data_IF_672360739473
#
_entry.id   IF_672360739473
#
_cell.length_a   1.000
_cell.length_b   1.000
_cell.length_c   1.000
_cell.angle_alpha   90.00
_cell.angle_beta   90.00
_cell.angle_gamma   90.00
#
_symmetry.space_group_name_H-M   'P 1'
#
loop_
_entity.id
_entity.type
_entity.pdbx_description
1 polymer ?
#
# COMPACT_ATOMS: atom_id res chain seq x y z
N UNK A 1 -21.56 11.83 16.30
CA UNK A 1 -20.94 12.96 15.98
C UNK A 1 -19.77 12.73 14.23
N UNK A 2 -20.42 12.82 12.93
CA UNK A 2 -19.46 12.81 12.20
C UNK A 2 -18.57 13.47 11.97
N UNK A 3 -17.37 13.30 12.90
CA UNK A 3 -16.36 14.31 12.26
C UNK A 3 -15.60 13.84 11.18
N UNK A 4 -15.94 14.90 10.68
CA UNK A 4 -15.69 15.28 8.78
C UNK A 4 -14.57 16.06 8.55
N UNK A 5 -13.51 15.36 7.89
CA UNK A 5 -12.49 15.30 7.44
C UNK A 5 -12.15 16.67 6.62
N UNK A 6 -12.77 18.04 7.18
CA UNK A 6 -13.09 19.41 6.42
C UNK A 6 -12.74 19.89 7.86
N UNK A 7 -11.69 20.40 8.03
CA UNK A 7 -10.90 21.86 7.33
C UNK A 7 -9.50 21.73 8.04
N UNK A 8 -8.15 22.47 6.80
CA UNK A 8 -8.01 23.42 6.59
C UNK A 8 -7.78 23.18 5.39
N UNK A 9 -8.86 23.44 3.92
CA UNK A 9 -8.65 23.81 2.99
C UNK A 9 -8.29 22.55 2.21
N UNK A 10 -9.13 21.25 1.91
CA UNK A 10 -8.50 20.54 0.71
C UNK A 10 -9.10 21.02 -0.66
N UNK A 11 -8.27 22.15 -1.12
CA UNK A 11 -8.48 22.51 -2.26
C UNK A 11 -8.30 21.48 -3.19
N UNK A 12 -9.33 21.64 -4.33
CA UNK A 12 -9.23 20.54 -5.00
C UNK A 12 -7.72 20.09 -5.82
N UNK A 13 -7.23 19.55 -5.57
CA UNK A 13 -5.63 18.47 -5.81
C UNK A 13 -5.97 17.52 -7.18
N UNK A 14 -5.19 17.60 -7.69
CA UNK A 14 -5.30 16.33 -8.70
C UNK A 14 -4.00 15.56 -8.58
N UNK A 15 -4.02 13.99 -8.45
CA UNK A 15 -2.85 13.02 -7.87
C UNK A 15 -2.76 12.61 -9.01
N UNK A 16 -3.10 12.52 -10.30
CA UNK A 16 -2.81 12.21 -11.25
C UNK A 16 -3.73 12.52 -12.40
N UNK A 17 -3.67 12.39 -13.94
CA UNK A 17 -4.53 12.14 -15.03
C UNK A 17 -5.59 12.03 -14.78
N UNK A 18 -6.60 12.71 -14.64
CA UNK A 18 -7.86 12.37 -14.54
C UNK A 18 -8.37 11.99 -13.08
N UNK A 19 -7.39 11.95 -12.30
CA UNK A 19 -7.87 11.31 -10.50
C UNK A 19 -7.60 12.63 -9.92
N UNK A 20 -8.71 12.97 -8.64
CA UNK A 20 -8.15 14.23 -8.19
C UNK A 20 -9.44 13.86 -6.32
N UNK A 21 -8.70 14.36 -5.85
CA UNK A 21 -9.63 15.11 -4.19
C UNK A 21 -10.12 16.32 -4.05
N UNK A 22 -10.98 16.77 -2.84
CA UNK A 22 -10.72 17.83 -2.60
C UNK A 22 -11.91 18.36 -3.10
N UNK A 23 -12.31 20.03 -2.40
CA UNK A 23 -13.75 20.73 -3.15
C UNK A 23 -13.50 21.86 -2.85
N UNK A 24 -14.35 22.92 -4.11
CA UNK A 24 -14.77 22.23 -5.17
C UNK A 24 -14.82 21.32 -5.86
N UNK A 25 -15.31 20.17 -6.59
CA UNK A 25 -15.16 19.98 -7.66
C UNK A 25 -15.05 20.49 -8.32
N UNK A 26 -14.18 20.72 -9.76
CA UNK A 26 -14.08 21.10 -10.70
C UNK A 26 -15.48 20.49 -11.92
N UNK A 27 -15.62 21.15 -13.07
CA UNK A 27 -16.45 21.31 -13.94
C UNK A 27 -16.12 19.73 -14.82
N UNK A 28 -16.68 18.88 -14.71
CA UNK A 28 -16.71 17.63 -15.13
C UNK A 28 -15.97 16.10 -14.48
N UNK A 29 -15.64 16.64 -13.34
CA UNK A 29 -15.32 15.61 -12.39
C UNK A 29 -16.20 14.96 -11.64
N UNK A 30 -16.30 14.03 -10.94
CA UNK A 30 -17.41 13.52 -10.77
C UNK A 30 -16.81 12.25 -9.77
N UNK A 31 -17.55 11.97 -8.48
CA UNK A 31 -17.14 11.35 -7.23
C UNK A 31 -17.00 9.83 -7.91
N UNK A 32 -16.03 9.29 -7.36
CA UNK A 32 -15.68 7.76 -7.84
C UNK A 32 -16.79 6.39 -7.46
N UNK A 33 -17.23 7.33 -6.53
CA UNK A 33 -18.52 6.19 -6.09
C UNK A 33 -19.54 5.90 -7.26
N UNK A 34 -19.83 6.67 -8.17
CA UNK A 34 -20.63 6.36 -9.16
C UNK A 34 -19.78 5.75 -10.34
N UNK A 35 -18.83 5.55 -10.14
CA UNK A 35 -18.18 4.69 -11.12
C UNK A 35 -18.01 2.95 -11.17
N UNK A 36 -17.34 2.81 -12.50
CA UNK A 36 -17.48 1.19 -12.22
C UNK A 36 -15.99 1.10 -11.86
N UNK A 37 -15.44 0.82 -10.75
CA UNK A 37 -13.94 0.53 -9.88
C UNK A 37 -14.12 -1.02 -9.64
N UNK A 38 -13.22 -1.74 -10.12
CA UNK A 38 -12.70 -2.63 -9.89
C UNK A 38 -11.67 -2.70 -8.67
N UNK A 39 -11.93 -3.49 -8.01
CA UNK A 39 -10.66 -3.31 -6.68
C UNK A 39 -10.31 -4.50 -6.18
N UNK A 40 -8.88 -5.23 -6.46
CA UNK A 40 -7.93 -6.35 -6.63
C UNK A 40 -7.75 -6.36 -4.73
N UNK A 41 -8.03 -7.13 -4.69
CA UNK A 41 -7.70 -7.99 -2.78
C UNK A 41 -6.80 -9.32 -3.29
N UNK A 42 -6.28 -9.48 -2.09
CA UNK A 42 -5.65 -11.15 -1.33
C UNK A 42 -3.99 -10.30 -0.57
N UNK A 43 -3.80 -11.28 -0.34
CA UNK A 43 -2.68 -11.52 0.85
C UNK A 43 -1.27 -11.33 0.03
N UNK A 44 -0.30 -11.46 0.69
CA UNK A 44 1.36 -10.46 0.24
C UNK A 44 1.28 -11.97 -0.35
N UNK A 45 2.16 -11.64 -1.68
CA UNK A 45 2.75 -13.20 -2.58
C UNK A 45 1.38 -13.86 -3.51
N UNK A 46 0.72 -13.38 -3.62
CA UNK A 46 -0.64 -13.66 -4.11
C UNK A 46 -0.30 -13.68 -5.80
N UNK A 47 0.25 -12.80 -6.31
CA UNK A 47 0.44 -12.00 -7.16
C UNK A 47 -0.23 -10.53 -7.81
N UNK A 48 -0.82 -10.05 -6.71
CA UNK A 48 -0.96 -8.65 -7.61
C UNK A 48 -0.31 -7.92 -8.47
N UNK A 49 0.99 -7.90 -8.37
CA UNK A 49 1.76 -6.76 -9.16
C UNK A 49 1.87 -7.04 -10.25
N UNK A 50 2.32 -8.13 -9.94
CA UNK A 50 2.13 -9.36 -11.60
C UNK A 50 1.00 -9.46 -12.56
N UNK A 51 0.19 -9.32 -11.57
CA UNK A 51 -0.88 -9.49 -12.89
C UNK A 51 -1.41 -8.06 -13.57
N UNK A 52 -1.07 -7.13 -12.55
CA UNK A 52 -1.49 -5.81 -13.13
C UNK A 52 -0.07 -5.60 -14.14
N UNK A 53 1.01 -5.64 -14.06
CA UNK A 53 2.09 -5.62 -14.98
C UNK A 53 1.52 -6.17 -16.23
N UNK A 54 1.10 -7.63 -16.05
CA UNK A 54 0.68 -7.88 -17.27
C UNK A 54 -0.20 -7.52 -18.48
N UNK A 55 -1.71 -7.35 -17.23
CA UNK A 55 -2.28 -6.42 -18.04
C UNK A 55 -2.07 -5.39 -18.81
N UNK A 56 -0.98 -4.41 -18.25
CA UNK A 56 -0.89 -3.25 -18.61
C UNK A 56 0.76 -3.98 -20.16
N UNK A 57 0.72 -4.78 -19.58
CA UNK A 57 1.50 -4.85 -21.04
C UNK A 57 1.05 -5.32 -22.13
N UNK A 58 -0.73 -6.23 -22.12
CA UNK A 58 -1.19 -6.65 -22.81
C UNK A 58 -2.13 -5.46 -23.65
N UNK A 59 -1.64 -4.09 -23.33
CA UNK A 59 -2.11 -3.11 -24.15
C UNK A 59 -3.93 -2.89 -23.82
N UNK A 60 -4.24 -3.61 -22.66
CA UNK A 60 -5.69 -3.39 -22.25
C UNK A 60 -5.92 -1.71 -21.83
N UNK A 61 -7.11 -1.34 -22.41
CA UNK A 61 -7.40 -0.06 -21.88
C UNK A 61 -7.76 -0.05 -20.30
N UNK A 62 -7.23 0.80 -19.35
CA UNK A 62 -7.97 1.19 -18.16
C UNK A 62 -6.93 2.07 -17.30
N UNK A 63 -7.73 2.28 -16.89
CA UNK A 63 -6.84 3.35 -15.31
C UNK A 63 -6.55 2.78 -14.60
N UNK A 64 -5.48 2.57 -13.87
CA UNK A 64 -5.05 2.29 -12.86
C UNK A 64 -4.69 3.92 -11.19
N UNK A 65 -5.80 3.47 -10.50
CA UNK A 65 -5.38 4.37 -9.76
C UNK A 65 -4.10 4.11 -8.97
N UNK A 66 -4.07 5.54 -8.13
CA UNK A 66 -2.63 5.94 -7.45
C UNK A 66 -2.44 5.01 -6.68
N UNK A 67 -1.52 4.13 -6.34
CA UNK A 67 -1.46 3.30 -5.20
C UNK A 67 -1.25 3.72 -3.78
N UNK A 68 -1.38 2.66 -2.95
CA UNK A 68 -1.43 2.85 -1.46
C UNK A 68 -0.38 3.73 -0.73
N UNK A 69 0.84 3.69 -2.06
CA UNK A 69 1.80 4.17 -1.10
C UNK A 69 1.73 6.04 -1.38
N UNK A 70 1.41 6.04 -2.89
CA UNK A 70 0.90 7.30 -3.18
C UNK A 70 -0.33 7.87 -2.56
N UNK A 71 -0.84 7.25 -2.05
CA UNK A 71 -2.49 7.99 -1.30
C UNK A 71 -2.06 8.20 0.18
N UNK A 72 -1.14 6.92 0.65
CA UNK A 72 -1.20 7.69 2.04
C UNK A 72 0.57 8.52 2.14
N UNK A 73 1.41 9.00 1.41
CA UNK A 73 2.51 9.80 1.43
C UNK A 73 1.40 11.50 0.77
N UNK A 74 0.61 11.65 0.03
CA UNK A 74 -0.24 12.64 -0.87
C UNK A 74 -1.18 12.93 0.21
N UNK A 75 -1.70 11.98 1.14
CA UNK A 75 -2.74 12.51 1.65
C UNK A 75 -3.25 11.77 3.45
N UNK A 76 -2.77 10.90 3.61
CA UNK A 76 -3.08 9.93 4.47
C UNK A 76 -1.60 10.71 5.59
N UNK A 77 -0.51 11.21 5.35
CA UNK A 77 0.49 11.52 6.43
C UNK A 77 0.34 12.79 6.32
N UNK A 78 0.53 13.91 5.52
CA UNK A 78 0.32 15.30 5.72
C UNK A 78 -0.88 15.85 6.50
N UNK A 79 -2.26 14.92 6.60
CA UNK A 79 -3.46 15.34 7.27
C UNK A 79 -3.07 14.90 8.79
N UNK A 80 -2.39 13.51 9.55
CA UNK A 80 -2.51 13.49 10.43
C UNK A 80 -1.22 14.19 10.91
N UNK A 81 0.07 14.88 10.15
CA UNK A 81 0.65 15.42 11.23
C UNK A 81 0.41 17.00 11.15
N UNK A 82 -0.46 17.50 10.38
CA UNK A 82 -0.58 18.32 10.67
C UNK A 82 -1.56 18.70 11.69
N UNK A 83 -2.94 17.53 12.11
CA UNK A 83 -3.47 17.34 13.36
C UNK A 83 -2.65 17.42 14.29
N UNK A 84 -1.47 16.80 14.55
CA UNK A 84 0.17 16.91 15.49
C UNK A 84 0.56 18.30 15.22
N UNK A 85 0.49 18.87 14.71
CA UNK A 85 1.39 20.26 14.62
C UNK A 85 2.59 20.05 13.77
N UNK A 86 3.35 18.65 13.20
CA UNK A 86 4.28 18.48 12.93
C UNK A 86 4.29 18.79 11.19
N UNK A 87 5.46 19.24 10.99
CA UNK A 87 5.96 19.65 9.58
C UNK A 87 6.94 18.13 8.91
N UNK A 88 6.86 17.89 8.51
CA UNK A 88 7.19 16.78 7.47
C UNK A 88 8.01 16.97 6.41
N UNK A 89 9.40 16.36 6.18
CA UNK A 89 9.64 16.55 4.78
C UNK A 89 10.30 14.99 4.11
N UNK A 90 10.74 14.26 4.63
CA UNK A 90 10.99 13.02 4.55
C UNK A 90 10.32 11.68 5.55
N UNK A 91 9.98 11.20 5.18
CA UNK A 91 9.54 9.81 6.26
C UNK A 91 10.01 8.43 5.71
N UNK A 92 11.17 7.77 6.76
CA UNK A 92 11.06 6.26 6.86
C UNK A 92 9.80 5.04 6.93
N UNK A 93 10.14 3.81 6.75
CA UNK A 93 8.73 2.91 6.15
C UNK A 93 8.28 3.02 7.33
N UNK A 94 8.81 2.84 8.72
CA UNK A 94 8.51 2.64 9.75
C UNK A 94 6.71 3.88 10.33
N UNK A 95 7.91 4.95 10.16
CA UNK A 95 6.70 6.34 10.11
C UNK A 95 5.80 6.14 9.05
N UNK A 96 5.66 5.72 8.40
CA UNK A 96 4.29 5.45 7.53
C UNK A 96 3.43 4.85 7.88
N UNK A 97 3.78 3.62 8.63
CA UNK A 97 3.26 2.45 9.44
C UNK A 97 2.59 3.60 10.45
N UNK A 98 3.34 4.08 11.25
CA UNK A 98 2.92 4.69 12.23
C UNK A 98 1.76 5.73 12.12
N UNK A 99 1.81 6.75 11.08
CA UNK A 99 0.88 7.73 10.49
C UNK A 99 -0.71 6.91 10.05
N UNK A 100 -0.12 5.81 9.50
CA UNK A 100 -1.30 5.02 8.93
C UNK A 100 -2.11 4.38 9.71
N UNK A 101 -1.46 3.84 11.26
CA UNK A 101 -2.09 3.57 12.08
C UNK A 101 -2.39 4.46 12.57
N UNK A 102 -2.25 5.83 12.77
CA UNK A 102 -2.99 6.59 13.69
C UNK A 102 -3.98 7.53 13.25
N UNK A 103 -3.98 7.13 11.48
CA UNK A 103 -5.38 7.73 10.43
C UNK A 103 -6.61 6.66 10.71
N UNK A 104 -6.04 5.24 10.97
CA UNK A 104 -6.96 3.95 11.33
C UNK A 104 -7.69 4.28 12.19
N UNK A 105 -7.18 4.43 13.45
CA UNK A 105 -7.81 4.90 14.94
C UNK A 105 -8.99 5.37 14.74
N UNK A 106 -8.79 6.91 13.65
CA UNK A 106 -9.96 7.66 13.67
C UNK A 106 -10.73 7.46 12.78
N UNK A 107 -10.16 6.90 11.31
CA UNK A 107 -10.91 6.34 10.30
C UNK A 107 -10.71 4.84 10.12
N UNK A 108 -11.60 4.21 10.77
CA UNK A 108 -11.74 2.46 10.88
C UNK A 108 -11.89 2.12 9.48
N UNK A 109 -12.48 2.74 8.66
CA UNK A 109 -12.03 2.10 7.04
C UNK A 109 -11.01 2.50 6.35
N UNK A 110 -10.05 3.22 6.90
CA UNK A 110 -9.47 3.42 6.24
C UNK A 110 -8.81 3.42 4.82
N UNK A 111 -7.96 2.35 4.43
CA UNK A 111 -7.77 2.92 2.81
C UNK A 111 -9.02 3.60 1.78
N UNK A 112 -10.16 2.56 2.18
CA UNK A 112 -11.38 2.66 1.91
C UNK A 112 -12.31 4.13 2.06
N UNK A 113 -11.78 4.76 3.15
CA UNK A 113 -12.27 5.98 3.36
C UNK A 113 -11.82 7.12 2.49
N UNK A 114 -10.89 7.14 1.80
CA UNK A 114 -9.61 7.59 0.53
C UNK A 114 -9.99 7.11 -0.43
N UNK A 115 -10.23 5.94 -0.73
CA UNK A 115 -10.59 5.96 -2.38
C UNK A 115 -12.24 6.46 -2.40
N UNK A 116 -13.33 6.34 -1.00
CA UNK A 116 -14.73 7.24 -0.91
C UNK A 116 -14.60 7.78 -1.18
N UNK A 117 -13.58 8.87 -1.35
CA UNK A 117 -13.47 10.71 -1.48
C UNK A 117 -13.12 10.78 -2.99
N UNK A 118 -12.31 9.70 -3.34
CA UNK A 118 -12.03 10.31 -4.97
C UNK A 118 -12.65 10.81 -5.51
N UNK A 119 -12.31 11.89 -6.92
CA UNK A 119 -12.95 11.87 -7.70
C UNK A 119 -12.28 12.11 -9.06
N UNK A 120 -12.93 11.49 -10.01
CA UNK A 120 -12.54 11.36 -11.73
C UNK A 120 -12.99 12.31 -12.19
N UNK A 121 -12.37 12.64 -13.50
CA UNK A 121 -12.61 13.04 -14.76
C UNK A 121 -12.53 12.24 -16.37
N UNK A 122 -14.30 12.03 -16.17
CA UNK A 122 -14.18 11.13 -17.41
C UNK A 122 -13.79 11.30 -18.79
N UNK A 123 -13.52 12.79 -19.05
CA UNK A 123 -12.77 12.78 -20.67
C UNK A 123 -11.19 12.75 -20.74
N UNK A 124 -10.62 11.88 -19.65
CA UNK A 124 -9.59 12.02 -19.34
C UNK A 124 -9.44 10.44 -18.82
N UNK A 125 -9.89 9.68 -18.45
CA UNK A 125 -9.69 8.40 -17.86
C UNK A 125 -10.53 7.17 -18.61
N UNK A 126 -9.47 5.94 -18.81
CA UNK A 126 -9.88 4.85 -19.82
C UNK A 126 -11.00 3.88 -18.66
N UNK A 127 -11.74 3.07 -18.65
CA UNK A 127 -12.28 2.29 -18.52
C UNK A 127 -12.25 0.46 -18.53
N UNK A 128 -12.04 0.16 -17.58
CA UNK A 128 -12.38 0.05 -16.64
C UNK A 128 -11.29 0.85 -15.33
N UNK A 129 -12.11 1.63 -14.36
CA UNK A 129 -11.28 1.64 -12.70
C UNK A 129 -10.56 1.19 -12.68
N UNK A 130 -9.06 0.95 -12.01
CA UNK A 130 -8.71 -0.48 -11.14
C UNK A 130 -7.80 0.34 -10.26
N UNK A 131 -7.91 -0.55 -8.54
CA UNK A 131 -7.21 0.07 -7.87
C UNK A 131 -6.47 -1.06 -6.71
N UNK A 132 -5.14 -0.89 -6.75
CA UNK A 132 -4.32 -2.16 -6.20
C UNK A 132 -4.63 -1.92 -4.61
N UNK A 133 -5.27 -2.94 -3.78
CA UNK A 133 -4.61 -3.06 -2.77
C UNK A 133 -5.57 -1.85 -1.14
N UNK A 134 -6.96 -2.66 -1.07
CA UNK A 134 -7.21 -2.88 0.61
C UNK A 134 -6.45 -3.46 1.28
N UNK A 135 -6.49 -3.26 2.63
CA UNK A 135 -6.16 -4.06 3.50
C UNK A 135 -6.76 -4.14 4.93
N UNK A 136 -7.04 -5.84 4.91
CA UNK A 136 -7.89 -5.82 5.85
C UNK A 136 -9.51 -5.63 6.01
N UNK A 137 -10.19 -6.64 6.79
CA UNK A 137 -11.72 -6.46 7.05
C UNK A 137 -12.19 -4.93 6.67
N UNK A 138 -11.98 -3.99 7.92
CA UNK A 138 -12.46 -2.76 8.29
C UNK A 138 -12.62 -2.08 6.47
N UNK A 139 -11.32 -1.81 5.61
CA UNK A 139 -10.77 -1.54 5.21
C UNK A 139 -12.05 -1.29 4.06
N UNK A 140 -11.39 -3.21 3.63
CA UNK A 140 -13.14 -4.28 2.20
C UNK A 140 -14.39 -3.65 3.05
N UNK A 141 -14.75 -3.69 3.73
CA UNK A 141 -16.07 -3.78 4.20
C UNK A 141 -16.72 -2.55 4.18
N UNK A 142 -15.98 -1.05 4.80
CA UNK A 142 -16.41 -0.10 4.57
C UNK A 142 -16.33 -0.10 2.78
N UNK A 143 -14.92 -0.01 1.58
CA UNK A 143 -15.34 -0.07 0.66
C UNK A 143 -16.40 -0.62 -0.22
N UNK A 144 -17.06 -2.14 0.40
CA UNK A 144 -18.45 -2.96 -0.47
C UNK A 144 -19.70 -1.92 -0.38
N UNK A 145 -19.46 -1.56 1.40
CA UNK A 145 -20.98 -0.89 2.10
C UNK A 145 -20.94 0.64 1.23
N UNK A 146 -20.01 1.33 1.21
CA UNK A 146 -20.01 3.02 0.22
C UNK A 146 -19.57 3.19 -1.15
N UNK A 147 -19.09 1.97 -1.88
CA UNK A 147 -18.55 2.22 -3.21
C UNK A 147 -19.44 1.01 -4.20
N UNK A 148 -20.76 1.41 -4.29
CA UNK A 148 -21.84 0.13 -4.32
C UNK A 148 -21.63 0.14 -6.33
N UNK A 149 -21.44 0.43 -6.93
CA UNK A 149 -20.23 0.09 -8.07
C UNK A 149 -18.97 -0.66 -8.51
N UNK A 150 -18.19 -0.50 -6.92
CA UNK A 150 -17.47 -1.44 -7.16
C UNK A 150 -17.69 -3.03 -7.32
N UNK A 151 -16.40 -4.06 -8.15
CA UNK A 151 -16.65 -4.85 -8.02
C UNK A 151 -15.18 -5.36 -7.28
N UNK A 152 -15.34 -6.35 -6.87
CA UNK A 152 -14.08 -6.78 -5.93
C UNK A 152 -13.53 -8.15 -6.76
N UNK A 153 -12.23 -8.22 -7.04
CA UNK A 153 -11.10 -9.21 -7.76
C UNK A 153 -10.49 -9.80 -6.42
N UNK A 154 -11.01 -11.32 -6.44
CA UNK A 154 -10.00 -11.51 -5.00
C UNK A 154 -8.84 -12.73 -6.01
N UNK A 155 -7.45 -12.56 -5.61
CA UNK A 155 -6.27 -13.14 -6.30
C UNK A 155 -6.22 -13.84 -4.91
N UNK A 156 -6.10 -14.84 -5.13
CA UNK A 156 -5.66 -16.20 -4.02
C UNK A 156 -4.60 -17.06 -4.79
N UNK A 157 -3.91 -17.61 -3.91
CA UNK A 157 -2.89 -18.53 -4.51
C UNK A 157 -2.25 -19.31 -2.88
N UNK A 158 -2.50 -21.08 -2.73
CA UNK A 158 -1.65 -21.47 -2.09
C UNK A 158 -0.53 -21.12 -0.87
N UNK A 159 -0.51 -21.19 0.13
CA UNK A 159 0.39 -20.66 1.09
C UNK A 159 1.67 -21.24 0.78
N UNK A 160 2.03 -22.32 0.45
CA UNK A 160 3.35 -23.05 -0.26
C UNK A 160 4.18 -21.48 -1.44
N UNK A 161 3.16 -21.97 -2.74
CA UNK A 161 3.44 -20.54 -3.80
C UNK A 161 3.75 -19.40 -2.94
N UNK A 162 3.02 -18.72 -1.90
CA UNK A 162 3.01 -17.38 -1.59
C UNK A 162 4.14 -17.63 -0.85
N UNK A 163 4.61 -18.21 -0.13
CA UNK A 163 5.32 -18.63 0.81
C UNK A 163 7.25 -18.09 0.08
N UNK A 164 7.26 -19.35 -1.31
CA UNK A 164 8.18 -19.65 -2.21
C UNK A 164 8.20 -18.17 -2.93
N UNK A 165 7.27 -17.20 -3.14
CA UNK A 165 7.35 -16.09 -3.85
C UNK A 165 7.88 -15.00 -3.18
N UNK A 166 7.66 -15.07 -1.64
CA UNK A 166 8.23 -14.06 -0.44
C UNK A 166 9.85 -13.95 -0.12
N UNK A 167 10.12 -15.64 -0.33
CA UNK A 167 11.75 -15.84 0.18
C UNK A 167 12.21 -15.43 -1.29
N UNK A 168 11.77 -15.73 -2.24
CA UNK A 168 12.44 -15.06 -3.73
C UNK A 168 12.67 -13.88 -4.03
N UNK A 169 11.41 -12.85 -3.42
CA UNK A 169 10.88 -11.60 -3.83
C UNK A 169 12.35 -11.14 -3.47
N UNK A 170 13.11 -10.71 -4.82
CA UNK A 170 13.89 -9.70 -4.82
C UNK A 170 13.52 -8.07 -4.31
N UNK A 171 14.24 -7.31 -3.95
CA UNK A 171 13.49 -5.90 -3.35
C UNK A 171 14.75 -5.22 -3.18
N UNK A 172 15.10 -4.24 -3.85
CA UNK A 172 16.09 -2.97 -3.82
C UNK A 172 17.22 -3.06 -2.83
N UNK A 173 16.39 -3.21 -1.23
CA UNK A 173 17.10 -3.10 -0.12
C UNK A 173 18.05 -5.00 0.12
N UNK A 174 17.77 -5.72 -0.79
CA UNK A 174 18.67 -6.72 -1.38
C UNK A 174 20.04 -6.55 -1.82
N UNK A 175 20.08 -5.38 -2.46
CA UNK A 175 21.19 -4.22 -2.75
C UNK A 175 22.01 -3.68 -1.94
N UNK A 176 22.44 -4.73 -0.62
CA UNK A 176 23.72 -4.59 -0.03
C UNK A 176 24.73 -3.50 -0.82
N UNK A 177 24.87 -1.78 -1.52
CA UNK A 177 25.55 -1.48 -1.68
C UNK A 177 26.97 -1.95 -1.17
N UNK A 178 27.72 -2.50 -1.52
CA UNK A 178 29.22 -2.77 -0.53
C UNK A 178 29.64 -1.72 -0.81
N UNK A 179 30.07 -0.82 0.38
CA UNK A 179 31.09 -0.41 0.87
C UNK A 179 32.30 -1.20 0.66
N UNK A 180 32.84 -0.98 -0.83
CA UNK A 180 34.41 -1.09 -0.61
C UNK A 180 34.93 0.04 -0.01
N UNK A 181 35.53 -0.36 1.35
CA UNK A 181 37.10 -1.64 1.61
C UNK A 181 37.00 -2.14 2.86
N UNK A 182 37.47 -3.14 2.67
CA UNK A 182 37.65 -4.03 3.88
C UNK A 182 37.05 -5.34 4.63
N UNK A 183 37.94 -6.46 4.47
CA UNK A 183 37.67 -7.24 5.01
C UNK A 183 36.35 -8.64 4.18
N UNK A 184 37.58 -9.54 3.24
CA UNK A 184 37.05 -10.90 2.83
C UNK A 184 36.80 -11.46 4.19
N UNK A 185 35.97 -11.61 4.79
CA UNK A 185 34.94 -11.81 5.78
C UNK A 185 35.41 -13.99 5.25
N UNK A 186 35.96 -14.50 6.08
CA UNK A 186 35.72 -15.67 5.59
C UNK A 186 34.37 -16.17 5.88
N UNK A 187 34.04 -17.07 4.69
CA UNK A 187 32.26 -17.49 4.53
C UNK A 187 32.29 -18.65 5.21
N UNK A 188 33.23 -19.56 5.94
CA UNK A 188 32.94 -20.67 6.77
C UNK A 188 33.00 -20.62 8.01
N UNK A 189 33.31 -19.50 8.85
CA UNK A 189 33.38 -19.58 10.22
C UNK A 189 31.38 -19.02 10.60
N UNK A 190 30.44 -18.39 10.34
CA UNK A 190 29.39 -17.77 10.44
C UNK A 190 28.43 -19.05 10.53
N UNK A 191 28.83 -20.09 11.12
CA UNK A 191 27.29 -20.79 10.98
C UNK A 191 26.97 -21.29 12.28
N UNK A 192 27.37 -20.37 13.39
CA UNK A 192 26.93 -20.60 14.62
C UNK A 192 26.50 -19.20 15.38
N UNK A 193 25.45 -18.75 15.81
CA UNK A 193 25.38 -17.10 16.51
C UNK A 193 26.48 -17.26 17.68
N UNK A 194 26.97 -17.95 18.35
CA UNK A 194 27.72 -18.14 19.30
C UNK A 194 28.85 -17.34 18.59
N UNK A 195 29.25 -17.45 17.02
CA UNK A 195 30.47 -17.01 16.54
C UNK A 195 30.50 -15.93 16.35
N UNK A 196 29.10 -14.55 16.06
CA UNK A 196 29.07 -13.21 16.25
C UNK A 196 28.19 -12.89 18.20
N UNK A 197 29.13 -13.74 18.85
CA UNK A 197 29.17 -13.45 20.29
C UNK A 197 27.63 -13.48 21.42
N UNK A 198 26.76 -14.11 20.76
CA UNK A 198 25.16 -13.93 20.80
C UNK A 198 25.06 -15.78 21.78
N UNK A 199 26.05 -16.34 22.48
CA UNK A 199 26.44 -17.56 23.17
C UNK A 199 24.42 -18.03 23.37
N UNK A 200 23.60 -16.76 23.85
CA UNK A 200 22.42 -17.39 24.29
C UNK A 200 21.25 -17.27 23.44
N UNK A 201 21.53 -16.90 22.22
CA UNK A 201 20.48 -17.57 21.02
C UNK A 201 20.50 -18.92 20.74
N UNK A 202 21.28 -19.71 20.88
CA UNK A 202 21.51 -21.10 20.87
C UNK A 202 20.17 -21.58 21.37
N UNK A 203 19.67 -21.22 22.93
CA UNK A 203 19.28 -21.90 23.52
C UNK A 203 18.20 -21.67 23.07
N UNK A 204 17.27 -20.61 21.97
CA UNK A 204 16.05 -20.32 21.79
C UNK A 204 15.56 -21.36 20.48
N UNK A 205 16.72 -22.10 19.97
CA UNK A 205 16.26 -23.08 18.95
C UNK A 205 16.37 -24.33 19.64
N UNK A 206 15.03 -24.86 19.68
CA UNK A 206 15.10 -26.17 20.16
C UNK A 206 15.23 -27.38 19.11
N UNK A 207 15.90 -28.12 18.95
CA UNK A 207 16.57 -29.55 17.41
C UNK A 207 15.48 -29.67 16.88
N UNK A 208 14.05 -29.39 16.71
CA UNK A 208 13.19 -30.08 16.17
C UNK A 208 12.64 -29.01 15.14
N UNK A 209 13.68 -28.00 14.40
CA UNK A 209 13.29 -27.51 13.09
C UNK A 209 14.88 -27.79 12.28
N UNK A 210 14.90 -28.37 12.24
CA UNK A 210 16.17 -28.84 11.10
C UNK A 210 15.90 -29.84 10.60
N UNK A 211 15.27 -30.05 9.79
CA UNK A 211 14.89 -31.11 8.24
C UNK A 211 13.79 -29.99 7.46
#
# INVERSE_FOLDING_TARGET
MMQTITKPNQNFKQLQPGIAIGVPSEKDWVSIRNENLIIIVGLTGVGKTTMINKLTKSGLNFTLLPNRRTLTTELIIPYIAAINGKNIQTICRLERFKYTRQYQKQFPGGMGQILNKLQVNSNTINYPLIFDVLRGKNEVTYAAKTLKKAKFVILDAPLSVRLKRLLTRYYAFYKITKFSEYAVVERQKNMSFSALGIPEASSLFTFAEAQ
#
